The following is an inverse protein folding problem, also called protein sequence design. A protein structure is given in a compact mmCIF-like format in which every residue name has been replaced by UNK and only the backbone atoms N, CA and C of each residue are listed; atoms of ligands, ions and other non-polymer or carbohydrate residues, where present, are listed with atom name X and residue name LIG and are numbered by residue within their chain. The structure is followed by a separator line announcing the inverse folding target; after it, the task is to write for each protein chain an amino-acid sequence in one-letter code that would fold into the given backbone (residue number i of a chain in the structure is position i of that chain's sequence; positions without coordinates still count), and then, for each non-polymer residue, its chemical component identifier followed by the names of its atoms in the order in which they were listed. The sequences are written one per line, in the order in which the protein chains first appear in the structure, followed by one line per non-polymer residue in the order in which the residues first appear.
data_IF_475308194934
#
_entry.id   IF_475308194934
#
_cell.length_a   1.000
_cell.length_b   1.000
_cell.length_c   1.000
_cell.angle_alpha   90.00
_cell.angle_beta   90.00
_cell.angle_gamma   90.00
#
_symmetry.space_group_name_H-M   'P 1'
#
loop_
_entity.id
_entity.type
_entity.pdbx_description
1 polymer ?
#
# COMPACT_ATOMS: atom_id res chain seq x y z
N UNK A 1 -19.51 21.01 53.87
CA UNK A 1 -18.11 21.61 54.29
C UNK A 1 -16.88 20.36 53.47
N UNK A 2 -15.97 21.43 53.31
CA UNK A 2 -15.11 20.84 51.30
C UNK A 2 -13.96 19.98 51.39
N UNK A 3 -13.69 19.54 50.27
CA UNK A 3 -12.56 18.71 50.41
C UNK A 3 -12.82 17.39 49.95
N UNK A 4 -12.30 17.15 48.84
CA UNK A 4 -12.09 15.91 47.91
C UNK A 4 -12.31 16.48 46.53
N UNK A 5 -10.57 17.05 46.11
CA UNK A 5 -10.68 17.10 44.56
C UNK A 5 -10.62 16.22 43.58
N UNK A 6 -11.79 16.07 43.49
CA UNK A 6 -12.04 14.62 42.32
C UNK A 6 -12.08 15.78 41.19
N UNK A 7 -12.17 16.79 41.22
CA UNK A 7 -12.75 17.91 39.78
C UNK A 7 -11.37 18.10 38.70
N UNK A 8 -10.09 17.38 39.72
CA UNK A 8 -8.81 17.43 38.59
C UNK A 8 -8.68 16.37 37.89
N UNK A 9 -9.56 15.08 37.85
CA UNK A 9 -8.97 14.44 36.97
C UNK A 9 -10.07 13.26 36.19
N UNK A 10 -10.79 13.82 35.90
CA UNK A 10 -12.25 13.31 35.02
C UNK A 10 -11.89 12.88 33.24
N UNK A 11 -10.72 13.05 33.50
CA UNK A 11 -9.54 12.90 31.87
C UNK A 11 -8.45 11.34 32.18
N UNK A 12 -8.43 10.85 33.12
CA UNK A 12 -7.23 10.13 33.67
C UNK A 12 -7.77 8.53 33.95
N UNK A 13 -7.43 7.69 33.01
CA UNK A 13 -7.60 6.34 33.61
C UNK A 13 -7.93 5.50 34.80
N UNK A 14 -8.65 4.72 35.18
CA UNK A 14 -8.20 3.78 36.43
C UNK A 14 -8.78 2.72 36.15
N UNK A 15 -7.44 1.56 36.63
CA UNK A 15 -8.17 0.30 37.39
C UNK A 15 -8.45 -0.09 38.31
N UNK A 16 -9.89 -0.30 38.07
CA UNK A 16 -10.27 -1.06 39.27
C UNK A 16 -9.77 -2.79 39.57
N UNK A 17 -10.25 -2.96 40.85
CA UNK A 17 -10.11 -4.40 41.20
C UNK A 17 -10.18 -5.53 40.69
N UNK A 18 -11.46 -4.97 39.74
CA UNK A 18 -12.12 -6.33 39.03
C UNK A 18 -11.17 -6.73 37.72
N UNK A 19 -9.94 -5.73 37.39
CA UNK A 19 -9.44 -5.90 36.24
C UNK A 19 -9.81 -4.96 35.16
N UNK A 20 -11.04 -4.41 35.17
CA UNK A 20 -11.26 -3.70 33.92
C UNK A 20 -10.82 -2.52 34.03
N UNK A 21 -10.50 -1.67 33.00
CA UNK A 21 -10.21 -0.44 32.91
C UNK A 21 -10.86 0.74 33.03
N UNK A 22 -11.42 1.59 33.88
CA UNK A 22 -12.25 3.14 33.49
C UNK A 22 -11.80 4.30 32.94
N UNK A 23 -12.52 4.68 32.13
CA UNK A 23 -12.29 5.37 31.72
C UNK A 23 -12.01 7.41 32.24
N UNK A 24 -12.47 7.09 33.94
CA UNK A 24 -12.17 8.22 34.58
C UNK A 24 -12.44 7.48 35.93
N UNK A 25 -12.07 8.09 37.53
CA UNK A 25 -12.82 7.88 38.72
C UNK A 25 -13.87 7.74 39.03
N UNK A 26 -14.80 9.15 38.23
CA UNK A 26 -15.92 9.12 38.70
C UNK A 26 -17.00 7.98 37.77
N UNK A 27 -16.84 7.64 36.37
CA UNK A 27 -17.36 6.32 36.09
C UNK A 27 -17.10 5.00 36.42
N UNK A 28 -16.08 4.94 37.32
CA UNK A 28 -15.75 3.85 38.70
C UNK A 28 -16.54 4.42 39.86
N UNK A 29 -17.10 5.18 39.90
CA UNK A 29 -18.23 6.09 40.73
C UNK A 29 -17.34 5.99 42.30
N UNK A 30 -16.36 6.03 42.07
CA UNK A 30 -15.36 6.53 43.39
C UNK A 30 -15.38 8.07 44.49
N UNK A 31 -15.45 8.42 45.56
CA UNK A 31 -15.79 9.51 46.13
C UNK A 31 -14.59 9.61 46.71
N UNK A 32 -13.71 8.76 47.13
CA UNK A 32 -12.27 9.31 47.63
C UNK A 32 -11.17 8.96 47.46
N UNK A 33 -10.15 9.71 47.12
CA UNK A 33 -8.49 9.66 46.73
C UNK A 33 -7.36 9.90 47.99
N UNK A 34 -7.08 8.63 47.93
CA UNK A 34 -5.85 8.65 49.22
C UNK A 34 -4.23 8.49 48.43
N UNK A 35 -4.18 9.49 48.36
CA UNK A 35 -2.24 9.72 47.89
C UNK A 35 -2.27 10.76 46.50
N UNK A 36 -1.17 10.53 46.50
CA UNK A 36 -0.57 11.75 45.35
C UNK A 36 0.03 11.50 43.95
N UNK A 37 -0.35 12.30 42.69
CA UNK A 37 0.31 11.59 41.46
C UNK A 37 0.09 10.11 41.02
N UNK A 38 1.16 9.61 40.91
CA UNK A 38 1.48 8.28 39.97
C UNK A 38 0.47 6.99 41.19
N UNK A 39 0.95 7.19 42.40
CA UNK A 39 0.24 6.59 43.50
C UNK A 39 -0.45 6.93 44.09
N UNK A 40 -1.91 7.35 43.42
CA UNK A 40 -3.08 7.79 43.78
C UNK A 40 -4.43 6.69 43.78
N UNK A 41 -4.77 6.07 44.95
CA UNK A 41 -5.56 4.79 45.06
C UNK A 41 -6.72 5.74 45.20
N UNK A 42 -8.16 4.96 44.72
CA UNK A 42 -9.65 5.95 44.70
C UNK A 42 -10.52 4.45 45.61
N UNK A 43 -10.84 5.26 46.41
CA UNK A 43 -12.00 3.96 47.56
C UNK A 43 -13.52 4.66 47.46
N UNK A 44 -14.21 3.68 47.42
CA UNK A 44 -15.78 3.56 48.07
C UNK A 44 -16.43 3.24 46.02
N UNK A 45 -15.63 2.88 45.35
CA UNK A 45 -15.79 2.94 44.16
C UNK A 45 -17.20 1.84 43.90
N UNK A 46 -18.45 2.68 43.32
CA UNK A 46 -19.87 2.03 43.56
C UNK A 46 -19.90 1.07 42.43
N UNK A 47 -19.33 1.27 41.39
CA UNK A 47 -19.08 0.77 39.88
C UNK A 47 -18.44 -0.73 39.36
N UNK A 48 -17.23 0.00 40.45
CA UNK A 48 -16.03 -1.68 40.20
C UNK A 48 -16.76 -2.54 41.15
N UNK A 49 -17.07 -3.51 40.31
CA UNK A 49 -17.82 -5.38 41.30
C UNK A 49 -16.41 -5.87 41.38
N UNK A 50 -16.61 -5.59 42.87
CA UNK A 50 -15.61 -7.02 43.56
C UNK A 50 -16.38 -8.33 43.80
N UNK A 51 -15.85 -9.36 43.26
CA UNK A 51 -16.29 -10.40 43.17
C UNK A 51 -15.81 -10.97 44.85
N UNK A 52 -15.39 -10.37 45.38
CA UNK A 52 -15.11 -10.66 46.99
C UNK A 52 -15.47 -9.44 48.22
N UNK A 53 -16.24 -9.65 48.89
CA UNK A 53 -16.64 -8.69 50.19
C UNK A 53 -15.40 -7.99 50.82
N UNK A 54 -14.93 -7.03 49.93
CA UNK A 54 -14.14 -5.69 50.21
C UNK A 54 -14.57 -4.62 49.69
N UNK A 55 -13.57 -3.26 50.24
CA UNK A 55 -13.63 -2.02 49.70
C UNK A 55 -13.44 -2.09 48.46
N UNK A 56 -14.24 -1.87 47.07
CA UNK A 56 -14.07 -1.45 45.97
C UNK A 56 -12.99 -0.62 45.89
N UNK A 57 -11.88 -0.89 44.88
CA UNK A 57 -10.54 0.22 45.12
C UNK A 57 -10.23 0.37 43.73
N UNK A 58 -9.85 2.00 43.18
CA UNK A 58 -9.20 1.67 42.05
C UNK A 58 -7.94 2.06 41.72
N UNK A 59 -6.98 1.76 41.09
CA UNK A 59 -5.94 2.85 40.82
C UNK A 59 -5.33 3.56 39.72
N UNK A 60 -4.92 4.49 40.07
CA UNK A 60 -4.50 5.30 38.47
C UNK A 60 -3.62 4.76 37.26
N UNK A 61 -4.28 4.95 36.33
CA UNK A 61 -3.40 4.03 35.35
C UNK A 61 -4.54 2.61 34.51
N UNK A 62 -3.92 2.19 33.76
CA UNK A 62 -4.94 1.06 32.68
C UNK A 62 -4.50 -0.04 33.09
N UNK A 63 -5.20 -1.20 33.26
CA UNK A 63 -4.69 -2.20 33.92
C UNK A 63 -3.66 -3.45 33.07
N UNK A 64 -2.73 -3.97 33.20
CA UNK A 64 -1.68 -4.75 32.57
C UNK A 64 -2.51 -5.78 31.71
N UNK A 65 -2.25 -5.24 30.52
CA UNK A 65 -3.00 -6.55 29.71
C UNK A 65 -2.04 -7.42 29.09
N UNK A 66 -1.23 -8.08 29.32
CA UNK A 66 -0.25 -9.24 28.95
C UNK A 66 -0.08 -9.69 27.93
N UNK A 67 -1.65 -10.26 27.42
CA UNK A 67 -1.86 -11.15 26.61
C UNK A 67 -2.34 -10.44 25.24
N UNK A 68 -2.65 -9.16 25.27
CA UNK A 68 -3.07 -8.86 24.16
C UNK A 68 -2.12 -7.58 23.34
N UNK A 69 -0.57 -7.92 23.49
CA UNK A 69 0.71 -6.97 23.47
C UNK A 69 1.39 -7.87 22.14
N UNK A 70 1.38 -9.60 22.43
CA UNK A 70 1.73 -10.00 21.22
C UNK A 70 0.66 -10.07 20.44
N UNK A 71 -0.34 -10.42 20.01
CA UNK A 71 -1.54 -10.08 18.73
C UNK A 71 -1.29 -9.00 18.10
N UNK A 72 -1.10 -7.65 18.93
CA UNK A 72 -0.99 -6.77 18.68
C UNK A 72 0.96 -6.58 17.66
N UNK A 73 1.91 -6.93 18.30
CA UNK A 73 2.65 -6.76 17.71
C UNK A 73 2.65 -7.49 16.20
N UNK A 74 2.38 -9.03 15.96
CA UNK A 74 2.31 -10.19 15.39
C UNK A 74 1.57 -9.22 13.91
N UNK A 75 0.26 -8.54 14.10
CA UNK A 75 -0.45 -7.79 13.58
C UNK A 75 0.68 -7.07 12.88
N UNK A 76 1.04 -6.30 13.56
CA UNK A 76 2.24 -4.92 12.99
C UNK A 76 3.17 -5.53 12.24
N UNK A 77 3.90 -7.10 12.50
CA UNK A 77 4.80 -7.05 11.95
C UNK A 77 4.65 -7.65 10.32
N UNK A 78 3.00 -8.49 9.88
CA UNK A 78 2.77 -9.05 8.81
C UNK A 78 2.25 -7.71 8.56
N UNK A 79 1.80 -6.48 8.93
CA UNK A 79 1.40 -5.31 8.40
C UNK A 79 2.69 -4.78 6.93
N UNK A 80 3.31 -4.56 8.10
CA UNK A 80 4.88 -4.23 7.74
C UNK A 80 5.50 -5.21 6.84
N UNK A 81 5.47 -6.58 6.69
CA UNK A 81 5.72 -7.31 5.48
C UNK A 81 5.06 -7.04 4.44
N UNK A 82 3.63 -7.09 4.76
CA UNK A 82 2.85 -6.75 3.54
C UNK A 82 3.08 -5.57 2.69
N UNK A 83 3.27 -4.54 3.58
CA UNK A 83 3.60 -3.34 3.17
C UNK A 83 4.90 -3.23 2.22
N UNK A 84 5.91 -4.10 3.14
CA UNK A 84 7.46 -3.75 2.21
C UNK A 84 7.40 -4.69 0.80
N UNK A 85 6.20 -5.96 0.72
CA UNK A 85 6.06 -6.67 -0.63
C UNK A 85 5.57 -5.57 -1.43
N UNK A 86 4.69 -4.89 -1.35
CA UNK A 86 3.51 -4.16 -1.96
C UNK A 86 4.87 -2.72 -2.56
N UNK A 87 5.80 -2.20 -1.69
CA UNK A 87 6.65 -1.25 -2.34
C UNK A 87 7.04 -2.16 -3.19
N UNK A 88 8.26 -2.79 -2.99
CA UNK A 88 8.70 -3.92 -3.97
C UNK A 88 8.00 -4.15 -5.23
N UNK A 89 6.76 -4.28 -5.56
CA UNK A 89 6.22 -4.26 -6.83
C UNK A 89 5.77 -2.99 -7.31
N UNK A 90 5.18 -2.43 -6.30
CA UNK A 90 4.98 -0.58 -6.74
C UNK A 90 6.35 0.28 -7.55
N UNK A 91 7.14 0.21 -7.15
CA UNK A 91 8.43 0.73 -7.42
C UNK A 91 8.66 0.27 -8.66
N UNK A 92 9.00 -0.79 -9.22
CA UNK A 92 9.40 -1.28 -10.46
C UNK A 92 8.04 -0.65 -11.95
N UNK A 93 6.89 -0.79 -11.17
CA UNK A 93 5.51 -0.59 -12.60
C UNK A 93 5.93 0.92 -12.18
N UNK A 94 5.99 1.54 -11.15
CA UNK A 94 6.24 3.21 -11.47
C UNK A 94 7.57 3.92 -12.45
N UNK A 95 8.28 3.04 -12.06
CA UNK A 95 9.34 3.49 -13.02
C UNK A 95 9.36 2.91 -14.20
N UNK A 96 8.84 2.01 -14.91
CA UNK A 96 8.32 1.83 -16.20
C UNK A 96 7.55 2.33 -16.50
N UNK A 97 6.25 3.03 -15.78
CA UNK A 97 5.54 3.95 -16.00
C UNK A 97 6.59 5.18 -16.63
N UNK A 98 7.11 5.81 -16.11
CA UNK A 98 8.02 7.14 -16.41
C UNK A 98 8.99 6.85 -17.76
N UNK A 99 9.20 5.57 -17.24
CA UNK A 99 10.32 5.29 -18.60
C UNK A 99 9.10 5.81 -19.82
N UNK A 100 7.74 4.86 -20.01
CA UNK A 100 7.29 4.92 -21.03
C UNK A 100 6.93 6.61 -21.68
N UNK A 101 6.44 7.05 -21.11
CA UNK A 101 6.29 8.48 -21.46
C UNK A 101 7.91 9.17 -22.57
N UNK A 102 7.15 10.26 -22.83
CA UNK A 102 8.18 11.05 -23.52
C UNK A 102 8.67 12.26 -23.01
N UNK A 103 9.73 13.05 -22.51
CA UNK A 103 10.43 13.55 -21.67
C UNK A 103 9.52 14.84 -21.14
N UNK A 104 8.79 15.56 -22.36
CA UNK A 104 8.05 16.87 -22.44
C UNK A 104 6.68 16.44 -21.85
N UNK A 105 6.05 15.32 -21.52
CA UNK A 105 4.78 15.36 -21.07
C UNK A 105 4.86 14.32 -19.43
N UNK A 106 6.29 14.14 -19.16
CA UNK A 106 6.29 13.60 -18.07
C UNK A 106 5.44 14.26 -17.13
N UNK A 107 5.90 15.43 -16.97
CA UNK A 107 5.01 16.35 -15.50
C UNK A 107 3.89 16.49 -15.58
N UNK A 108 2.75 16.23 -17.40
CA UNK A 108 1.89 16.14 -16.86
C UNK A 108 1.23 15.14 -16.74
N UNK A 109 1.66 14.46 -17.34
CA UNK A 109 0.91 12.77 -16.78
C UNK A 109 1.34 12.35 -15.67
N UNK A 110 2.29 12.42 -14.79
CA UNK A 110 2.62 12.44 -13.28
C UNK A 110 1.26 13.47 -12.57
N UNK A 111 0.92 14.66 -12.95
CA UNK A 111 0.06 15.38 -12.41
C UNK A 111 -1.34 14.58 -12.84
N UNK A 112 -1.52 14.30 -13.70
CA UNK A 112 -2.91 13.37 -14.00
C UNK A 112 -3.01 12.22 -13.13
N UNK A 113 -2.31 11.29 -13.43
CA UNK A 113 -1.82 10.35 -12.32
C UNK A 113 -2.25 10.59 -10.69
N UNK A 114 -1.57 11.97 -10.52
CA UNK A 114 -2.06 12.37 -9.03
C UNK A 114 -3.47 12.79 -9.28
N UNK A 115 -3.97 13.30 -9.10
CA UNK A 115 -5.02 14.11 -9.38
C UNK A 115 -6.25 12.86 -9.57
N UNK A 116 -5.97 11.71 -10.86
CA UNK A 116 -7.26 10.51 -10.62
C UNK A 116 -6.98 10.04 -9.34
N UNK A 117 -5.85 9.39 -8.94
CA UNK A 117 -5.62 9.01 -7.56
C UNK A 117 -6.00 9.65 -6.04
N UNK A 118 -6.10 11.03 -5.97
CA UNK A 118 -6.60 11.86 -5.19
C UNK A 118 -8.11 11.77 -4.90
N UNK A 119 -8.29 11.96 -6.32
CA UNK A 119 -9.62 12.08 -6.63
C UNK A 119 -10.99 10.44 -6.41
N UNK A 120 -10.44 9.77 -6.79
CA UNK A 120 -10.70 8.36 -6.47
C UNK A 120 -10.23 7.07 -5.36
N UNK A 121 -9.13 7.97 -4.98
CA UNK A 121 -8.97 7.07 -3.72
C UNK A 121 -8.44 7.75 -2.32
N UNK A 122 -7.82 9.29 -2.79
CA UNK A 122 -7.63 10.17 -1.56
C UNK A 122 -8.74 10.84 -0.83
N UNK A 123 -9.69 11.58 -1.53
CA UNK A 123 -10.72 11.78 -0.61
C UNK A 123 -11.73 10.67 -0.25
N UNK A 124 -12.36 9.34 -0.79
CA UNK A 124 -13.21 8.77 -0.08
C UNK A 124 -12.85 7.88 1.04
N UNK A 125 -11.07 7.53 0.85
CA UNK A 125 -10.54 6.35 1.96
C UNK A 125 -10.80 7.56 3.09
N UNK A 126 -10.32 9.05 3.51
CA UNK A 126 -10.71 9.53 5.11
C UNK A 126 -12.27 9.48 5.36
N UNK A 127 -13.11 9.38 4.42
CA UNK A 127 -14.43 9.01 4.71
C UNK A 127 -14.85 7.71 5.05
N UNK A 128 -14.56 6.87 3.98
CA UNK A 128 -14.77 5.87 4.60
C UNK A 128 -13.97 5.06 5.78
N UNK A 129 -12.94 4.89 5.64
CA UNK A 129 -12.65 4.88 7.22
C UNK A 129 -12.71 5.35 8.53
N UNK A 130 -13.37 6.53 8.64
CA UNK A 130 -13.94 7.32 9.31
C UNK A 130 -14.97 7.02 10.15
N UNK A 131 -15.81 6.19 9.05
CA UNK A 131 -17.37 5.89 8.81
C UNK A 131 -17.05 4.38 9.70
N UNK A 132 -15.90 3.59 8.88
CA UNK A 132 -16.02 2.59 9.53
C UNK A 132 -15.45 2.23 10.72
N UNK A 133 -14.43 2.83 11.34
CA UNK A 133 -14.22 3.60 12.96
C UNK A 133 -15.45 3.68 13.70
N UNK A 134 -16.22 4.41 12.99
CA UNK A 134 -17.32 5.12 14.08
C UNK A 134 -18.27 4.10 14.66
N UNK A 135 -18.48 2.48 13.79
CA UNK A 135 -19.11 1.41 13.90
C UNK A 135 -18.41 0.85 15.35
N UNK A 136 -17.25 1.09 15.44
CA UNK A 136 -16.42 0.33 16.54
C UNK A 136 -17.20 1.84 18.23
N UNK A 137 -17.86 2.61 17.79
CA UNK A 137 -17.81 3.30 19.23
C UNK A 137 -18.66 2.99 19.65
N UNK A 138 -18.75 3.11 21.18
CA UNK A 138 -19.16 2.54 22.64
C UNK A 138 -19.57 4.01 23.26
N UNK A 139 -19.45 4.88 23.18
CA UNK A 139 -19.98 5.92 23.50
C UNK A 139 -19.37 7.45 22.73
N UNK A 140 -20.54 7.89 21.93
CA UNK A 140 -20.55 9.65 21.61
C UNK A 140 -20.26 10.51 22.55
N UNK A 141 -19.21 11.31 22.08
CA UNK A 141 -19.64 12.86 22.40
C UNK A 141 -20.65 13.46 22.21
N UNK A 142 -21.60 14.12 23.34
CA UNK A 142 -22.92 14.81 23.06
C UNK A 142 -22.38 16.51 23.53
N UNK A 143 -22.64 17.48 22.30
CA UNK A 143 -22.60 18.40 23.39
C UNK A 143 -23.89 19.31 23.72
N UNK A 144 -23.67 20.48 24.15
CA UNK A 144 -24.77 20.58 25.10
C UNK A 144 -26.43 21.24 24.44
N UNK A 145 -25.96 21.03 23.21
CA UNK A 145 -27.21 21.32 22.11
C UNK A 145 -27.40 19.45 22.25
N UNK A 146 -27.14 18.85 22.97
CA UNK A 146 -27.86 17.43 22.67
C UNK A 146 -27.30 17.05 21.40
N UNK A 147 -26.30 17.29 20.42
CA UNK A 147 -25.87 16.90 19.24
C UNK A 147 -24.76 16.19 19.28
N UNK A 148 -24.70 14.81 18.33
CA UNK A 148 -23.65 14.26 18.60
C UNK A 148 -22.29 14.59 17.84
N UNK A 149 -20.93 14.43 18.24
CA UNK A 149 -19.90 15.23 17.61
C UNK A 149 -19.07 13.79 17.72
N UNK A 150 -18.03 13.84 18.08
CA UNK A 150 -17.18 12.98 17.51
C UNK A 150 -16.92 12.05 18.73
N UNK A 151 -16.61 10.57 18.35
CA UNK A 151 -16.73 9.49 19.07
C UNK A 151 -15.45 9.49 20.49
N UNK A 152 -15.69 9.18 21.99
CA UNK A 152 -15.16 9.64 22.63
C UNK A 152 -14.26 8.08 23.03
N UNK A 153 -15.29 6.94 22.98
CA UNK A 153 -14.44 5.45 23.87
C UNK A 153 -14.92 4.29 22.23
N UNK A 154 -14.22 4.08 21.88
CA UNK A 154 -13.90 2.85 21.06
C UNK A 154 -13.16 1.62 21.35
N UNK A 155 -14.02 0.13 21.14
CA UNK A 155 -14.09 -0.90 20.94
C UNK A 155 -12.50 -1.44 20.44
N UNK A 156 -11.84 -1.13 21.22
CA UNK A 156 -10.27 -1.84 20.73
C UNK A 156 -10.39 -3.05 20.25
N UNK A 157 -11.35 -3.90 20.46
CA UNK A 157 -11.26 -5.12 19.87
C UNK A 157 -11.64 -4.91 18.41
N UNK A 158 -12.88 -4.64 18.42
CA UNK A 158 -13.79 -4.44 16.95
C UNK A 158 -13.32 -3.31 16.31
N UNK A 159 -12.16 -2.50 17.03
CA UNK A 159 -10.99 -1.76 16.04
C UNK A 159 -10.55 -1.85 15.22
N UNK A 160 -9.67 -2.88 16.02
CA UNK A 160 -8.33 -3.76 15.37
C UNK A 160 -8.78 -4.67 14.32
N UNK A 161 -10.29 -5.33 14.49
CA UNK A 161 -10.34 -6.52 13.17
C UNK A 161 -10.88 -5.67 12.37
N UNK A 162 -11.93 -4.33 12.03
CA UNK A 162 -12.17 -3.50 11.29
C UNK A 162 -10.97 -3.29 10.34
N UNK A 163 -10.34 -2.43 11.09
CA UNK A 163 -9.06 -1.49 10.61
C UNK A 163 -8.21 -2.61 9.78
N UNK A 164 -7.61 -3.53 10.43
CA UNK A 164 -7.12 -4.30 9.64
C UNK A 164 -7.53 -5.33 8.60
N UNK A 165 -8.92 -6.18 8.70
CA UNK A 165 -9.27 -6.51 7.85
C UNK A 165 -9.77 -6.07 6.31
N UNK A 166 -9.85 -4.51 6.75
CA UNK A 166 -10.30 -3.48 5.65
C UNK A 166 -9.20 -3.12 4.80
N UNK A 167 -8.02 -2.81 5.98
CA UNK A 167 -6.56 -2.68 4.87
C UNK A 167 -6.50 -4.06 4.37
N UNK A 168 -6.22 -5.26 4.76
CA UNK A 168 -6.13 -6.67 4.07
C UNK A 168 -7.08 -6.79 3.02
N UNK A 169 -8.11 -6.24 2.75
CA UNK A 169 -9.25 -6.79 1.96
C UNK A 169 -8.54 -5.49 0.70
N UNK A 170 -8.34 -4.06 0.72
CA UNK A 170 -8.25 -3.55 -0.16
C UNK A 170 -6.89 -3.61 -0.84
N UNK A 171 -5.61 -4.40 -0.05
CA UNK A 171 -4.67 -5.08 -0.74
C UNK A 171 -4.79 -6.19 -1.27
N UNK A 172 -5.74 -7.04 -1.09
CA UNK A 172 -6.64 -8.31 -1.56
C UNK A 172 -6.98 -7.91 -2.83
N UNK A 173 -7.49 -7.14 -3.17
CA UNK A 173 -8.58 -6.54 -4.27
C UNK A 173 -7.30 -6.29 -5.31
N UNK A 174 -6.01 -5.13 -4.76
CA UNK A 174 -5.29 -4.77 -5.71
C UNK A 174 -4.09 -6.03 -6.09
N UNK A 175 -4.02 -7.41 -5.23
CA UNK A 175 -3.54 -7.69 -5.73
C UNK A 175 -4.16 -8.72 -7.18
N UNK A 176 -5.29 -9.14 -6.56
CA UNK A 176 -6.07 -9.74 -7.74
C UNK A 176 -5.99 -9.21 -9.59
N UNK A 177 -5.95 -7.34 -8.97
CA UNK A 177 -6.12 -6.90 -10.46
C UNK A 177 -3.98 -7.17 -10.53
N UNK A 178 -3.23 -7.26 -9.88
CA UNK A 178 -2.25 -7.15 -10.44
C UNK A 178 -1.74 -8.65 -11.34
N UNK A 179 -2.08 -9.37 -9.99
CA UNK A 179 -2.54 -11.26 -11.31
C UNK A 179 -3.02 -11.02 -12.21
N UNK A 180 -3.98 -10.26 -12.69
CA UNK A 180 -4.62 -10.50 -13.75
C UNK A 180 -3.96 -9.91 -14.91
N UNK A 181 -3.34 -8.69 -14.28
CA UNK A 181 -2.77 -8.08 -15.62
C UNK A 181 -1.32 -8.66 -16.17
N UNK A 182 -0.69 -9.39 -15.38
CA UNK A 182 0.61 -9.87 -15.60
C UNK A 182 -0.39 -11.29 -16.14
N UNK A 183 -1.12 -11.99 -15.77
CA UNK A 183 -2.05 -13.13 -16.80
C UNK A 183 -2.04 -12.44 -18.31
N UNK A 184 -2.75 -11.56 -18.29
CA UNK A 184 -3.09 -10.60 -19.34
C UNK A 184 -1.72 -10.61 -20.59
N UNK A 185 -0.78 -9.93 -19.87
CA UNK A 185 0.65 -9.88 -20.67
C UNK A 185 1.02 -11.32 -21.24
N UNK A 186 1.45 -12.08 -20.07
CA UNK A 186 1.75 -13.33 -20.40
C UNK A 186 1.31 -14.31 -21.48
N UNK A 187 -0.15 -13.82 -21.84
CA UNK A 187 -0.71 -14.93 -22.98
C UNK A 187 -0.95 -13.26 -23.96
N UNK A 188 -0.34 -12.36 -23.87
CA UNK A 188 -0.41 -11.97 -25.20
C UNK A 188 1.43 -11.81 -25.86
N UNK A 189 2.17 -12.30 -24.54
CA UNK A 189 3.54 -12.53 -25.24
C UNK A 189 3.89 -14.06 -26.01
N UNK A 190 2.64 -14.84 -25.03
CA UNK A 190 2.54 -15.94 -25.76
C UNK A 190 1.82 -16.12 -27.11
N UNK A 191 0.98 -15.39 -27.64
CA UNK A 191 0.13 -15.38 -28.69
C UNK A 191 1.26 -14.85 -29.79
N UNK A 192 1.79 -13.83 -29.52
CA UNK A 192 2.92 -13.08 -30.58
C UNK A 192 3.36 -13.90 -30.82
N UNK A 193 4.46 -14.98 -29.67
CA UNK A 193 5.54 -15.77 -29.55
C UNK A 193 4.91 -17.16 -30.71
N UNK A 194 4.34 -17.51 -30.64
CA UNK A 194 3.18 -18.34 -31.51
C UNK A 194 2.74 -18.19 -32.59
N UNK A 195 2.71 -16.62 -32.84
CA UNK A 195 2.55 -16.45 -34.61
C UNK A 195 3.63 -16.43 -34.71
N UNK A 196 5.05 -15.63 -34.14
CA UNK A 196 6.19 -15.90 -34.86
C UNK A 196 6.84 -17.37 -35.58
N UNK A 197 6.31 -18.37 -34.37
CA UNK A 197 6.77 -19.39 -34.75
C UNK A 197 5.80 -20.31 -35.89
N UNK A 198 4.66 -20.02 -36.18
CA UNK A 198 4.40 -19.78 -37.14
C UNK A 198 4.64 -19.79 -38.54
N UNK A 199 4.79 -18.28 -38.54
CA UNK A 199 5.69 -17.99 -39.85
C UNK A 199 7.30 -18.05 -39.83
N UNK A 200 8.40 -18.30 -38.73
CA UNK A 200 9.66 -18.88 -39.12
C UNK A 200 9.41 -20.31 -39.82
N UNK A 201 8.16 -21.04 -39.24
CA UNK A 201 8.24 -22.30 -40.05
C UNK A 201 7.15 -22.40 -41.53
N UNK A 202 7.20 -21.67 -41.70
CA UNK A 202 6.95 -21.49 -43.61
C UNK A 202 7.66 -20.83 -44.69
N UNK A 203 8.39 -20.05 -43.61
CA UNK A 203 9.65 -19.39 -44.60
C UNK A 203 11.24 -20.47 -45.17
N UNK A 204 10.69 -21.63 -43.86
CA UNK A 204 12.02 -22.97 -43.63
C UNK A 204 11.42 -23.67 -45.25
N UNK A 205 10.12 -24.04 -45.06
CA UNK A 205 9.53 -24.66 -46.10
C UNK A 205 9.69 -24.36 -47.59
N UNK A 206 9.75 -22.99 -47.44
CA UNK A 206 9.34 -22.51 -49.05
C UNK A 206 11.42 -22.74 -49.78
N UNK A 207 12.28 -22.39 -48.63
CA UNK A 207 13.79 -22.67 -49.07
C UNK A 207 13.61 -24.24 -49.08
N UNK A 208 12.96 -25.21 -49.19
CA UNK A 208 13.10 -26.66 -48.97
C UNK A 208 13.15 -27.04 -50.28
N UNK A 209 12.41 -25.92 -51.05
CA UNK A 209 11.14 -25.70 -52.65
C UNK A 209 12.27 -25.49 -53.68
N UNK A 210 13.41 -24.78 -53.48
CA UNK A 210 14.06 -23.94 -54.03
C UNK A 210 14.87 -25.36 -55.32
N UNK A 211 14.73 -24.68 -56.24
CA UNK A 211 15.35 -25.58 -57.88
C UNK A 211 17.17 -25.61 -57.89
N UNK A 212 17.49 -27.39 -58.13
CA UNK A 212 18.30 -27.32 -58.36
C UNK A 212 18.51 -27.55 -59.76
N UNK A 213 19.49 -26.56 -60.12
CA UNK A 213 20.79 -26.61 -61.30
C UNK A 213 21.51 -25.37 -61.49
N UNK A 214 23.01 -26.06 -61.52
CA UNK A 214 23.66 -25.52 -63.23
C UNK A 214 24.85 -24.22 -62.95
N UNK A 215 25.67 -24.72 -62.46
CA UNK A 215 27.25 -23.89 -62.67
C UNK A 215 27.39 -22.39 -63.78
N UNK A 216 27.45 -21.77 -63.52
CA UNK A 216 28.33 -20.74 -64.35
C UNK A 216 29.18 -19.88 -63.21
N UNK A 217 30.50 -19.80 -63.47
CA UNK A 217 31.21 -18.68 -62.57
C UNK A 217 31.62 -17.48 -63.50
N UNK A 218 31.50 -16.00 -63.01
CA UNK A 218 32.73 -15.09 -63.29
C UNK A 218 32.72 -14.18 -61.56
N UNK A 219 34.31 -13.85 -61.52
CA UNK A 219 34.42 -12.57 -61.06
C UNK A 219 33.77 -11.06 -60.91
N UNK A 220 33.64 -10.73 -60.23
CA UNK A 220 33.73 -8.81 -60.28
C UNK A 220 33.01 -8.40 -58.90
N UNK A 221 33.91 -8.01 -58.04
CA UNK A 221 34.39 -6.66 -57.94
C UNK A 221 33.11 -6.03 -57.47
N UNK A 222 33.28 -5.39 -55.90
CA UNK A 222 32.21 -4.78 -55.06
C UNK A 222 32.67 -3.24 -56.13
N UNK A 223 31.59 -2.51 -55.92
CA UNK A 223 31.34 -1.27 -55.57
C UNK A 223 29.87 -0.84 -55.26
N UNK A 224 30.02 -0.01 -54.81
CA UNK A 224 28.14 0.55 -54.56
C UNK A 224 27.97 1.72 -54.77
N UNK A 225 26.72 1.32 -55.66
CA UNK A 225 26.12 2.34 -56.50
C UNK A 225 25.39 1.67 -56.94
N UNK A 226 24.06 1.02 -56.67
CA UNK A 226 22.80 1.03 -57.30
C UNK A 226 21.36 0.77 -56.43
N UNK A 227 21.57 0.96 -54.97
CA UNK A 227 20.68 0.24 -54.34
C UNK A 227 19.66 1.17 -53.94
N UNK A 228 19.58 2.39 -54.29
CA UNK A 228 18.93 3.54 -54.04
C UNK A 228 17.35 3.64 -54.72
N UNK A 229 17.08 2.92 -55.21
CA UNK A 229 15.35 2.92 -56.04
C UNK A 229 14.24 1.66 -55.66
N UNK A 230 14.71 0.51 -54.82
CA UNK A 230 13.70 -0.32 -54.52
C UNK A 230 13.68 -0.38 -52.52
N UNK A 231 13.64 0.67 -52.27
CA UNK A 231 13.72 1.07 -50.45
C UNK A 231 12.72 1.92 -50.09
N UNK A 232 11.68 2.53 -50.67
CA UNK A 232 11.16 3.56 -50.25
C UNK A 232 9.65 3.49 -50.99
N UNK A 233 9.26 2.44 -50.20
CA UNK A 233 7.80 1.89 -50.42
C UNK A 233 7.05 1.75 -48.75
N UNK A 234 7.99 1.01 -48.02
CA UNK A 234 7.47 0.43 -46.91
C UNK A 234 7.65 0.81 -45.46
N UNK A 235 8.09 2.14 -45.35
CA UNK A 235 9.00 2.61 -44.48
C UNK A 235 7.70 3.27 -43.55
N UNK A 236 6.33 2.85 -43.02
CA UNK A 236 5.74 3.62 -42.49
C UNK A 236 4.75 2.69 -41.60
N UNK A 237 5.07 1.54 -41.47
CA UNK A 237 4.69 0.95 -40.08
C UNK A 237 5.71 0.14 -39.89
N UNK A 238 6.98 0.44 -38.36
CA UNK A 238 7.81 -0.26 -37.30
C UNK A 238 8.21 0.49 -36.80
N UNK A 239 7.84 1.17 -36.24
CA UNK A 239 8.61 1.82 -34.88
C UNK A 239 8.27 1.53 -33.14
N UNK A 240 8.83 1.39 -32.59
CA UNK A 240 9.07 1.22 -31.41
C UNK A 240 8.77 -0.56 -30.98
N UNK A 241 9.74 -1.41 -31.47
CA UNK A 241 10.43 -2.63 -30.80
C UNK A 241 11.84 -3.21 -31.09
N UNK A 242 12.66 -2.51 -30.41
CA UNK A 242 13.98 -2.80 -30.99
C UNK A 242 14.85 -2.06 -29.98
N UNK A 243 14.90 -2.51 -28.72
CA UNK A 243 15.77 -1.97 -27.39
C UNK A 243 15.36 -3.28 -26.76
N UNK A 244 16.73 -3.93 -26.80
CA UNK A 244 17.58 -4.57 -25.93
C UNK A 244 18.24 -5.89 -26.97
N UNK A 245 19.49 -6.30 -26.42
CA UNK A 245 20.49 -7.55 -26.74
C UNK A 245 21.47 -6.49 -27.68
N UNK A 246 22.76 -6.04 -27.42
CA UNK A 246 24.08 -6.10 -26.95
C UNK A 246 24.63 -5.20 -25.67
N UNK A 247 24.72 -6.34 -24.39
CA UNK A 247 25.82 -5.95 -23.63
C UNK A 247 27.07 -6.28 -23.98
N UNK A 248 28.29 -5.22 -24.54
CA UNK A 248 29.67 -6.02 -24.01
C UNK A 248 30.76 -4.74 -24.77
N UNK A 249 31.93 -4.46 -23.65
CA UNK A 249 33.07 -3.93 -24.00
C UNK A 249 33.73 -2.56 -24.35
N UNK A 250 34.02 -2.29 -22.84
CA UNK A 250 35.06 -1.08 -22.82
C UNK A 250 35.53 -0.47 -23.89
N UNK A 251 35.78 1.27 -24.14
CA UNK A 251 36.84 2.18 -23.49
C UNK A 251 36.38 3.27 -23.11
N UNK A 252 37.43 3.39 -22.55
CA UNK A 252 37.74 4.86 -21.95
C UNK A 252 37.65 6.10 -22.72
N UNK A 253 37.06 7.07 -22.21
CA UNK A 253 38.11 8.40 -22.98
C UNK A 253 36.49 9.62 -21.79
N UNK A 254 36.93 9.91 -20.52
CA UNK A 254 38.12 11.40 -20.27
C UNK A 254 37.74 12.22 -21.25
N UNK A 255 36.92 13.14 -21.82
CA UNK A 255 37.62 14.79 -21.91
C UNK A 255 36.82 15.58 -21.48
N UNK A 256 36.83 16.83 -20.45
CA UNK A 256 36.26 17.90 -19.90
C UNK A 256 36.70 19.06 -20.81
N UNK A 257 35.53 19.58 -20.99
CA UNK A 257 35.39 21.51 -21.52
C UNK A 257 33.72 21.57 -21.50
N UNK A 258 33.43 22.11 -20.66
CA UNK A 258 33.73 23.75 -20.27
C UNK A 258 32.93 25.09 -21.55
N UNK A 259 31.82 25.68 -21.28
CA UNK A 259 31.97 26.69 -21.44
C UNK A 259 30.15 27.14 -21.30
N UNK A 260 29.96 27.92 -20.20
CA UNK A 260 29.24 29.02 -19.47
C UNK A 260 27.69 28.56 -19.42
#
# INVERSE_FOLDING_TARGET
MPGATASLMCGDPVCGRDGLTYLSPCMGGCQTMVGSGKTAVFEDCKCVADGMVGNATATLGQCPRERCFNSFILLICVEVLAAFISCLGYTPSYLIFIRSIPKQLKAFALGMQTLVVRTLAGIPAPIYFGAALDQTCIKWMVNACSMRGACRLYNVDKFRVTFFSMMSSLRFVGLIFILATIKLVLRRESKENEQAAKENGQEDQMQALGPSNGKAGNETLCDPLTTQVLGEVNRSSDALKASDVCVDGALTEVDQESIV
#
